data_IF_837697219490
#
_entry.id   IF_837697219490
#
_cell.length_a   1.000
_cell.length_b   1.000
_cell.length_c   1.000
_cell.angle_alpha   90.00
_cell.angle_beta   90.00
_cell.angle_gamma   90.00
#
_symmetry.space_group_name_H-M   'P 1'
#
loop_
_entity.id
_entity.type
_entity.pdbx_description
1 polymer ?
#
# COMPACT_ATOMS: atom_id res chain seq x y z
N UNK A 1 -27.09 -16.53 -13.48
CA UNK A 1 -27.21 -18.23 -12.96
C UNK A 1 -26.66 -17.78 -12.03
N UNK A 2 -27.30 -18.75 -10.35
CA UNK A 2 -26.39 -18.72 -9.20
C UNK A 2 -24.89 -19.15 -9.06
N UNK A 3 -24.09 -18.89 -8.89
CA UNK A 3 -23.16 -19.64 -8.03
C UNK A 3 -23.06 -21.10 -7.68
N UNK A 4 -22.44 -22.17 -8.53
CA UNK A 4 -22.96 -23.32 -7.41
C UNK A 4 -21.51 -22.86 -6.53
N UNK A 5 -22.49 -22.86 -4.80
CA UNK A 5 -21.16 -22.62 -3.89
C UNK A 5 -20.31 -23.37 -3.11
N UNK A 6 -20.53 -24.63 -3.56
CA UNK A 6 -19.60 -25.91 -3.57
C UNK A 6 -18.51 -26.00 -4.31
N UNK A 7 -19.10 -25.47 -5.68
CA UNK A 7 -17.77 -25.77 -6.64
C UNK A 7 -17.05 -24.66 -6.34
N UNK A 8 -17.67 -23.44 -6.54
CA UNK A 8 -16.75 -22.09 -6.14
C UNK A 8 -15.69 -22.21 -4.85
N UNK A 9 -16.43 -22.64 -3.36
CA UNK A 9 -15.29 -22.61 -2.58
C UNK A 9 -14.08 -23.55 -3.35
N UNK A 10 -14.47 -25.14 -3.51
CA UNK A 10 -13.13 -26.10 -3.69
C UNK A 10 -12.38 -24.76 -4.37
N UNK A 11 -12.36 -24.15 -5.91
CA UNK A 11 -11.81 -23.93 -6.65
C UNK A 11 -11.23 -22.69 -6.17
N UNK A 12 -11.34 -21.94 -5.39
CA UNK A 12 -10.94 -20.91 -4.16
C UNK A 12 -9.82 -21.49 -2.99
N UNK A 13 -10.27 -22.32 -2.52
CA UNK A 13 -9.51 -23.18 -1.71
C UNK A 13 -8.21 -24.04 -2.32
N UNK A 14 -8.62 -24.45 -3.90
CA UNK A 14 -7.32 -24.69 -5.00
C UNK A 14 -6.65 -23.87 -5.30
N UNK A 15 -7.27 -22.54 -5.50
CA UNK A 15 -6.38 -21.28 -5.82
C UNK A 15 -5.60 -21.20 -4.88
N UNK A 16 -5.50 -20.96 -3.43
CA UNK A 16 -4.99 -21.04 -2.07
C UNK A 16 -3.94 -21.36 -2.33
N UNK A 17 -4.18 -23.04 -2.24
CA UNK A 17 -3.01 -23.87 -2.24
C UNK A 17 -2.05 -23.98 -3.30
N UNK A 18 -2.48 -24.02 -4.58
CA UNK A 18 -1.85 -24.64 -5.43
C UNK A 18 -0.99 -23.42 -6.29
N UNK A 19 -1.42 -22.14 -6.23
CA UNK A 19 -0.87 -20.89 -6.88
C UNK A 19 0.11 -20.30 -6.02
N UNK A 20 1.34 -20.14 -6.47
CA UNK A 20 2.38 -19.85 -5.87
C UNK A 20 2.70 -18.25 -5.71
N UNK A 21 1.67 -17.56 -6.53
CA UNK A 21 1.30 -16.11 -5.71
C UNK A 21 0.56 -15.90 -4.15
N UNK A 22 0.15 -17.36 -3.72
CA UNK A 22 -0.47 -17.43 -2.54
C UNK A 22 0.59 -18.19 -1.19
N UNK A 23 1.55 -18.33 -1.36
CA UNK A 23 2.79 -18.75 -0.58
C UNK A 23 2.81 -18.02 0.44
N UNK A 24 2.78 -18.40 1.30
CA UNK A 24 3.33 -17.67 2.97
C UNK A 24 2.14 -16.32 3.31
N UNK A 25 1.06 -16.49 2.68
CA UNK A 25 -0.56 -15.59 2.32
C UNK A 25 -0.92 -16.36 3.48
N UNK A 26 -0.74 -15.38 4.69
CA UNK A 26 -2.26 -15.93 6.08
C UNK A 26 -3.67 -15.44 5.67
N UNK A 27 -4.26 -16.41 6.21
CA UNK A 27 -5.66 -16.29 6.17
C UNK A 27 -6.38 -16.58 7.27
N UNK A 28 -7.08 -15.29 8.22
CA UNK A 28 -7.41 -15.60 9.66
C UNK A 28 -9.26 -15.69 9.08
N UNK A 29 -9.68 -16.38 7.99
CA UNK A 29 -10.93 -16.64 7.26
C UNK A 29 -10.78 -17.70 6.18
N UNK A 30 -11.61 -18.32 6.25
CA UNK A 30 -12.39 -19.51 4.82
C UNK A 30 -12.75 -19.17 3.79
N UNK A 31 -12.41 -19.95 3.04
CA UNK A 31 -13.14 -19.65 1.54
C UNK A 31 -14.67 -19.92 1.31
N UNK A 32 -15.47 -20.28 2.24
CA UNK A 32 -16.77 -20.21 3.19
C UNK A 32 -17.02 -18.54 3.34
N UNK A 33 -16.26 -18.14 4.00
CA UNK A 33 -16.58 -16.61 4.36
C UNK A 33 -16.03 -16.13 3.01
N UNK A 34 -15.47 -16.06 2.56
CA UNK A 34 -15.63 -15.10 1.76
C UNK A 34 -16.75 -15.19 0.30
N UNK A 35 -17.02 -16.08 0.05
CA UNK A 35 -18.18 -16.84 -0.53
C UNK A 35 -19.43 -16.38 -0.05
N UNK A 36 -19.45 -16.35 1.26
CA UNK A 36 -20.83 -15.97 2.10
C UNK A 36 -21.01 -14.12 2.31
N UNK A 37 -19.86 -13.50 1.81
CA UNK A 37 -19.71 -12.37 1.75
C UNK A 37 -19.97 -11.85 0.10
N UNK A 38 -19.04 -12.47 -0.70
CA UNK A 38 -19.21 -12.29 -1.99
C UNK A 38 -21.26 -12.41 -2.31
N UNK A 39 -21.85 -11.45 -3.31
CA UNK A 39 -22.84 -11.56 -3.67
C UNK A 39 -23.90 -12.74 -4.57
N UNK A 40 -24.41 -12.26 -4.90
CA UNK A 40 -25.01 -13.98 -5.30
C UNK A 40 -25.06 -13.52 -6.95
N UNK A 41 -24.10 -13.02 -7.26
CA UNK A 41 -23.83 -12.36 -8.45
C UNK A 41 -22.01 -11.98 -8.91
N UNK A 42 -21.13 -12.67 -9.23
CA UNK A 42 -19.82 -12.17 -9.27
C UNK A 42 -19.41 -11.28 -10.29
N UNK A 43 -19.45 -10.42 -9.60
CA UNK A 43 -18.95 -9.19 -9.93
C UNK A 43 -17.40 -8.88 -11.16
N UNK A 44 -16.81 -8.87 -12.36
CA UNK A 44 -15.94 -8.67 -12.79
C UNK A 44 -15.15 -7.40 -12.56
N UNK A 45 -13.80 -7.20 -11.82
CA UNK A 45 -13.30 -6.07 -11.58
C UNK A 45 -12.02 -5.74 -12.96
N UNK A 46 -12.42 -6.27 -14.18
CA UNK A 46 -10.90 -6.43 -15.33
C UNK A 46 -9.74 -5.68 -15.19
N UNK A 47 -10.21 -4.01 -14.53
CA UNK A 47 -9.44 -3.37 -14.56
C UNK A 47 -8.17 -3.84 -13.53
N UNK A 48 -8.94 -3.38 -12.53
CA UNK A 48 -7.65 -4.06 -11.36
C UNK A 48 -7.46 -5.74 -10.89
N UNK A 49 -7.69 -6.57 -11.96
CA UNK A 49 -6.83 -7.87 -12.13
C UNK A 49 -5.98 -7.75 -12.91
N UNK A 50 -6.18 -6.86 -14.10
CA UNK A 50 -5.04 -6.74 -14.89
C UNK A 50 -3.99 -5.83 -14.51
N UNK A 51 -4.43 -5.22 -13.61
CA UNK A 51 -3.60 -4.08 -13.07
C UNK A 51 -2.54 -4.91 -11.67
N UNK A 52 -3.33 -5.25 -10.97
CA UNK A 52 -2.83 -6.33 -9.83
C UNK A 52 -2.19 -7.63 -10.27
N UNK A 53 -1.89 -8.25 -11.63
CA UNK A 53 -1.16 -9.13 -12.25
C UNK A 53 -0.09 -8.73 -12.73
N UNK A 54 0.56 -7.46 -13.47
CA UNK A 54 1.01 -6.71 -14.08
C UNK A 54 1.99 -6.65 -12.96
N UNK A 55 1.22 -5.52 -11.92
CA UNK A 55 1.96 -5.34 -10.97
C UNK A 55 2.68 -6.54 -10.04
N UNK A 56 1.98 -7.50 -9.78
CA UNK A 56 2.78 -8.63 -9.12
C UNK A 56 3.80 -9.39 -9.78
N UNK A 57 3.82 -9.45 -11.26
CA UNK A 57 4.57 -10.00 -12.31
C UNK A 57 5.98 -9.30 -12.13
N UNK A 58 5.92 -7.95 -11.80
CA UNK A 58 6.84 -6.98 -12.54
C UNK A 58 7.68 -6.93 -10.93
N UNK A 59 7.29 -6.81 -10.10
CA UNK A 59 7.99 -7.04 -8.54
C UNK A 59 8.50 -8.34 -8.36
N UNK A 60 8.55 -9.55 -8.94
CA UNK A 60 8.92 -10.62 -9.30
C UNK A 60 9.93 -10.44 -10.26
N UNK A 61 10.02 -10.12 -10.92
CA UNK A 61 10.85 -9.90 -12.29
C UNK A 61 11.78 -8.98 -12.79
N UNK A 62 11.06 -7.81 -12.00
CA UNK A 62 12.13 -6.28 -12.46
C UNK A 62 13.44 -6.43 -11.23
N UNK A 63 14.43 -5.41 -11.95
CA UNK A 63 15.58 -5.18 -10.53
C UNK A 63 14.17 -4.72 -9.27
N UNK A 64 13.91 -3.70 -9.82
CA UNK A 64 12.99 -2.68 -9.04
C UNK A 64 11.96 -1.76 -9.88
N UNK A 65 10.68 -1.32 -9.20
CA UNK A 65 9.70 -0.59 -9.98
C UNK A 65 9.74 0.18 -9.36
N UNK A 66 10.47 1.02 -10.26
CA UNK A 66 10.29 2.92 -9.64
C UNK A 66 8.77 3.47 -10.27
N UNK A 67 8.34 4.25 -9.08
CA UNK A 67 6.93 4.94 -9.30
C UNK A 67 7.09 6.43 -8.96
N UNK A 68 6.23 7.19 -9.76
CA UNK A 68 6.16 8.62 -9.95
C UNK A 68 4.61 8.98 -9.22
N UNK A 69 4.34 10.04 -8.39
CA UNK A 69 3.01 10.06 -8.11
C UNK A 69 2.18 10.68 -8.76
N UNK A 70 1.29 10.61 -8.70
CA UNK A 70 -0.04 11.46 -10.68
C UNK A 70 -1.01 11.33 -9.57
N UNK A 71 -1.34 12.73 -9.80
CA UNK A 71 -2.73 13.58 -9.04
C UNK A 71 -4.19 13.99 -10.52
N UNK A 72 -3.81 14.03 -11.80
CA UNK A 72 -4.30 13.85 -13.05
C UNK A 72 -4.12 12.91 -13.85
N UNK A 73 -5.79 12.65 -14.26
CA UNK A 73 -5.27 11.28 -15.55
C UNK A 73 -4.31 11.78 -16.57
N UNK A 74 -4.15 13.16 -17.44
CA UNK A 74 -3.19 14.07 -18.07
C UNK A 74 -1.74 13.75 -17.53
N UNK A 75 -1.52 14.07 -16.09
CA UNK A 75 -0.13 13.46 -15.86
C UNK A 75 0.25 11.93 -16.08
N UNK A 76 -0.52 11.04 -15.34
CA UNK A 76 -0.53 9.54 -15.62
C UNK A 76 -0.22 8.93 -17.01
N UNK A 77 -0.82 9.56 -17.93
CA UNK A 77 -0.89 9.35 -19.61
C UNK A 77 0.49 10.08 -20.00
N UNK A 78 1.12 10.69 -19.80
CA UNK A 78 2.34 11.60 -20.02
C UNK A 78 3.78 10.39 -19.51
N UNK A 79 3.51 10.20 -18.00
CA UNK A 79 4.13 9.29 -16.91
C UNK A 79 4.34 7.84 -18.12
N UNK A 80 3.20 7.30 -18.64
CA UNK A 80 3.32 6.37 -19.27
C UNK A 80 4.28 6.53 -20.17
N UNK A 81 3.83 7.19 -21.57
CA UNK A 81 4.30 7.80 -22.59
C UNK A 81 6.00 8.02 -22.09
N UNK A 82 6.21 8.50 -21.30
CA UNK A 82 7.69 8.55 -21.26
C UNK A 82 8.40 7.23 -20.26
N UNK A 83 7.25 6.10 -20.27
CA UNK A 83 8.05 5.14 -20.47
C UNK A 83 7.79 4.28 -18.25
N UNK A 84 7.21 5.33 -18.14
CA UNK A 84 6.25 4.44 -16.70
C UNK A 84 5.98 3.38 -16.48
N UNK A 85 5.85 2.45 -15.84
CA UNK A 85 5.38 0.95 -15.87
C UNK A 85 4.45 0.91 -14.91
N UNK A 86 4.51 1.69 -13.69
CA UNK A 86 3.33 1.83 -12.64
C UNK A 86 2.68 3.11 -12.34
N UNK A 87 2.28 3.56 -11.84
CA UNK A 87 1.43 5.06 -11.54
C UNK A 87 1.01 4.60 -9.32
N UNK A 88 1.89 5.91 -8.87
CA UNK A 88 1.83 5.87 -7.75
C UNK A 88 0.44 7.35 -7.34
N UNK A 89 -0.39 6.39 -6.04
CA UNK A 89 -1.45 7.50 -5.87
C UNK A 89 -1.34 7.83 -4.41
N UNK A 90 -0.85 8.97 -4.29
CA UNK A 90 -0.46 9.44 -2.69
C UNK A 90 -1.20 10.04 -1.87
N UNK A 91 -1.84 9.63 -0.97
CA UNK A 91 -3.09 10.31 -0.01
C UNK A 91 -2.60 11.44 0.34
N UNK A 92 -1.15 12.16 0.28
CA UNK A 92 -0.55 13.54 0.69
C UNK A 92 -1.07 14.33 -0.68
N UNK A 93 -1.18 13.78 -1.99
CA UNK A 93 -1.39 14.81 -3.00
C UNK A 93 -2.79 14.82 -3.01
N UNK A 94 -3.72 14.01 -2.51
CA UNK A 94 -4.97 14.30 -2.53
C UNK A 94 -5.61 15.05 -1.48
N UNK A 95 -5.11 14.88 -0.72
CA UNK A 95 -5.29 15.94 0.34
C UNK A 95 -5.34 17.17 0.11
N UNK A 96 -4.09 17.72 -0.57
CA UNK A 96 -3.61 18.80 -0.92
C UNK A 96 -4.68 19.24 -2.25
N UNK A 97 -4.78 18.59 -3.19
CA UNK A 97 -5.46 19.41 -4.42
C UNK A 97 -6.32 18.39 -4.98
N UNK A 98 -6.57 17.41 -4.54
CA UNK A 98 -7.40 16.39 -5.72
C UNK A 98 -8.94 15.38 -4.76
N UNK A 99 -8.94 16.07 -3.55
CA UNK A 99 -10.11 15.41 -2.88
C UNK A 99 -11.45 15.42 -3.47
N UNK A 100 -12.41 14.94 -3.00
CA UNK A 100 -13.87 15.07 -3.75
C UNK A 100 -14.64 16.48 -2.62
N UNK A 101 -14.24 17.13 -1.79
CA UNK A 101 -15.14 18.18 -0.86
C UNK A 101 -13.81 19.17 -1.16
N UNK A 102 -13.25 19.26 -2.66
CA UNK A 102 -12.72 20.41 -2.86
C UNK A 102 -11.93 21.33 -2.32
N UNK A 103 -11.25 20.81 -1.28
CA UNK A 103 -11.12 21.96 -0.02
C UNK A 103 -9.13 21.09 0.27
N UNK A 104 -8.25 22.22 0.27
CA UNK A 104 -6.87 21.82 0.71
C UNK A 104 -6.84 21.82 2.21
N UNK A 105 -6.56 20.17 2.24
CA UNK A 105 -5.85 19.72 3.77
C UNK A 105 -4.12 19.47 3.78
N UNK A 106 -4.19 19.55 5.37
CA UNK A 106 -2.62 18.80 5.56
C UNK A 106 -3.06 17.41 5.76
N UNK A 107 -2.10 16.35 5.58
CA UNK A 107 -1.88 15.36 5.58
C UNK A 107 -2.57 14.30 6.41
N UNK A 108 -3.26 14.43 6.72
CA UNK A 108 -4.17 13.92 8.30
C UNK A 108 -5.14 13.28 8.24
N UNK A 109 -5.72 12.92 6.50
CA UNK A 109 -7.04 12.02 6.61
C UNK A 109 -8.32 12.79 6.75
N UNK A 110 -8.59 14.16 6.09
CA UNK A 110 -9.31 15.19 6.29
C UNK A 110 -10.60 14.87 5.41
N UNK A 111 -10.05 14.79 4.24
CA UNK A 111 -10.73 14.49 3.17
C UNK A 111 -12.10 13.36 2.96
N UNK A 112 -12.85 12.79 2.60
CA UNK A 112 -13.69 11.98 2.36
C UNK A 112 -13.08 10.99 2.09
N UNK A 113 -13.10 9.85 2.94
CA UNK A 113 -12.44 7.89 2.72
C UNK A 113 -12.49 8.18 0.85
N UNK A 114 -13.84 8.33 0.27
CA UNK A 114 -13.84 8.19 -1.31
C UNK A 114 -13.28 8.77 -2.46
N UNK A 115 -12.12 9.70 -1.86
CA UNK A 115 -11.03 10.62 -2.19
C UNK A 115 -10.08 10.27 -3.17
N UNK A 116 -9.54 9.40 -2.62
CA UNK A 116 -8.61 8.28 -3.41
C UNK A 116 -8.83 6.85 -3.99
N UNK A 117 -10.08 6.95 -3.97
CA UNK A 117 -10.74 5.71 -5.16
C UNK A 117 -11.62 6.31 -6.32
N UNK A 118 -11.90 8.04 -6.04
CA UNK A 118 -12.47 8.93 -7.10
C UNK A 118 -10.97 8.53 -7.84
N UNK A 119 -9.83 9.41 -7.59
CA UNK A 119 -9.11 9.40 -8.85
C UNK A 119 -8.27 8.61 -8.92
N UNK A 120 -8.72 7.12 -8.87
CA UNK A 120 -7.51 6.46 -9.06
C UNK A 120 -8.57 6.25 -10.61
N UNK A 121 -9.96 6.06 -10.43
CA UNK A 121 -11.40 6.08 -11.18
C UNK A 121 -11.04 7.13 -12.01
N UNK A 122 -10.39 8.03 -12.07
CA UNK A 122 -10.35 9.18 -12.96
C UNK A 122 -8.83 8.92 -13.52
N UNK A 123 -7.94 8.68 -13.60
CA UNK A 123 -6.63 8.21 -14.04
C UNK A 123 -7.16 6.94 -14.98
N UNK A 124 -7.69 5.53 -14.15
CA UNK A 124 -7.87 4.54 -15.84
C UNK A 124 -8.80 5.25 -16.34
N UNK A 125 -9.91 6.11 -16.58
CA UNK A 125 -10.60 6.85 -17.34
C UNK A 125 -9.89 7.15 -18.06
N UNK A 126 -8.85 8.34 -18.04
CA UNK A 126 -7.35 8.55 -19.06
C UNK A 126 -7.19 7.63 -19.47
N UNK A 127 -6.95 6.56 -19.16
CA UNK A 127 -5.98 5.27 -19.46
C UNK A 127 -6.69 4.57 -20.67
N UNK A 128 -8.37 4.62 -20.27
CA UNK A 128 -9.07 3.93 -21.22
C UNK A 128 -8.97 4.73 -22.64
N UNK A 129 -9.44 5.88 -22.33
CA UNK A 129 -9.03 7.29 -23.59
C UNK A 129 -8.30 7.38 -24.41
N UNK A 130 -6.92 6.73 -23.91
CA UNK A 130 -5.93 6.90 -24.48
C UNK A 130 -5.38 5.36 -25.37
N UNK A 131 -6.01 4.81 -24.51
CA UNK A 131 -5.88 3.17 -25.56
C UNK A 131 -6.90 3.01 -26.86
N UNK A 132 -7.92 3.86 -26.24
CA UNK A 132 -9.29 3.66 -27.29
C UNK A 132 -8.82 4.22 -28.86
N UNK A 133 -7.57 6.03 -28.30
CA UNK A 133 -7.53 6.68 -29.42
C UNK A 133 -6.39 5.59 -30.47
N UNK A 134 -5.85 5.07 -29.72
CA UNK A 134 -4.58 4.38 -30.26
C UNK A 134 -4.84 2.93 -30.82
N UNK A 135 -5.77 2.06 -30.01
CA UNK A 135 -6.48 0.82 -30.89
C UNK A 135 -7.53 1.55 -32.13
N UNK A 136 -8.58 2.51 -32.09
CA UNK A 136 -9.01 2.72 -33.06
C UNK A 136 -8.25 3.13 -34.73
N UNK A 137 -6.86 3.68 -34.19
CA UNK A 137 -5.54 4.15 -35.16
C UNK A 137 -4.91 2.91 -35.62
N UNK A 138 -5.28 2.25 -35.59
CA UNK A 138 -4.90 0.39 -35.66
C UNK A 138 -3.47 0.49 -35.14
N UNK A 139 -2.80 1.10 -33.81
CA UNK A 139 -1.96 0.89 -33.14
C UNK A 139 -1.96 0.14 -32.14
N UNK A 140 -1.10 -0.15 -31.39
CA UNK A 140 -1.06 -0.66 -29.88
C UNK A 140 0.63 -0.72 -29.28
N UNK A 141 1.21 0.72 -29.46
CA UNK A 141 2.71 0.92 -29.58
C UNK A 141 2.67 0.96 -27.57
N UNK A 142 1.83 1.77 -27.02
CA UNK A 142 1.72 1.64 -25.27
C UNK A 142 0.92 0.90 -24.73
N UNK A 143 0.83 0.45 -24.10
CA UNK A 143 0.41 -0.43 -22.74
C UNK A 143 0.34 0.79 -21.91
N UNK A 144 -1.39 1.65 -21.58
CA UNK A 144 -1.67 2.34 -21.15
C UNK A 144 -2.44 2.07 -19.41
N UNK A 145 -2.40 0.60 -19.69
CA UNK A 145 -3.06 -0.17 -18.46
C UNK A 145 -1.60 -0.54 -17.40
N UNK A 146 -1.38 0.54 -17.26
CA UNK A 146 0.03 0.28 -16.30
C UNK A 146 -0.90 -0.04 -14.60
N UNK A 147 -0.42 -0.31 -13.27
CA UNK A 147 -1.19 -0.54 -12.37
C UNK A 147 -0.48 0.59 -11.68
N UNK A 148 -1.56 0.73 -11.23
CA UNK A 148 -1.73 1.84 -9.78
C UNK A 148 -1.61 1.34 -8.75
N UNK A 149 -0.64 2.11 -7.38
CA UNK A 149 -1.07 1.46 -6.00
C UNK A 149 -1.14 2.84 -5.56
N UNK A 150 -2.66 2.83 -4.76
CA UNK A 150 -2.95 3.81 -4.19
C UNK A 150 -2.87 3.89 -2.82
N UNK A 151 -3.11 4.80 -1.68
CA UNK A 151 -3.10 5.20 -0.52
C UNK A 151 -4.30 5.34 0.11
N UNK A 152 -4.68 4.11 1.01
CA UNK A 152 -5.70 3.85 1.99
C UNK A 152 -5.61 4.20 3.13
N UNK A 153 -4.21 5.07 3.64
CA UNK A 153 -4.57 5.89 4.70
C UNK A 153 -4.04 4.96 5.65
N UNK A 154 -4.48 5.22 7.12
CA UNK A 154 -4.95 4.29 8.55
C UNK A 154 -6.09 3.46 8.05
N UNK A 155 -7.05 3.74 7.07
CA UNK A 155 -8.21 2.54 6.38
C UNK A 155 -9.15 3.85 6.77
N UNK A 156 -9.00 4.87 7.61
CA UNK A 156 -10.10 5.92 8.18
C UNK A 156 -11.07 5.33 9.34
N UNK A 157 -10.79 4.16 10.01
CA UNK A 157 -11.20 4.13 10.91
C UNK A 157 -10.78 2.63 11.12
N UNK A 158 -11.83 1.55 11.23
CA UNK A 158 -11.38 0.33 11.88
C UNK A 158 -11.39 -0.84 11.19
N UNK A 159 -11.45 -2.02 11.23
CA UNK A 159 -11.61 -3.48 10.18
C UNK A 159 -12.78 -2.79 8.72
N UNK A 160 -13.76 -2.82 9.79
CA UNK A 160 -14.94 -2.42 8.47
C UNK A 160 -14.52 -1.11 7.47
N UNK A 161 -14.38 -0.18 7.88
CA UNK A 161 -13.62 0.71 6.92
C UNK A 161 -12.59 0.39 5.70
N UNK A 162 -11.50 -0.29 6.36
CA UNK A 162 -10.56 -0.96 5.96
C UNK A 162 -10.86 -1.96 4.72
N UNK A 163 -11.93 -2.98 5.16
CA UNK A 163 -12.75 -3.67 4.05
C UNK A 163 -13.56 -3.20 2.79
N UNK A 164 -14.33 -2.04 3.47
CA UNK A 164 -14.82 -1.37 2.17
C UNK A 164 -14.52 0.02 1.37
N UNK A 165 -13.12 0.11 1.97
CA UNK A 165 -11.84 1.13 1.46
C UNK A 165 -11.41 0.52 0.19
N UNK A 166 -10.79 -1.24 0.85
CA UNK A 166 -10.32 -1.67 -0.50
C UNK A 166 -11.32 -1.98 -1.92
N UNK A 167 -12.47 -2.34 -1.56
CA UNK A 167 -13.63 -2.70 -2.44
C UNK A 167 -13.55 -1.53 -3.03
N UNK A 168 -13.57 -0.12 -2.36
CA UNK A 168 -13.91 1.08 -3.48
C UNK A 168 -12.61 0.97 -4.54
N UNK A 169 -11.55 0.94 -3.64
CA UNK A 169 -10.52 0.90 -4.61
C UNK A 169 -10.12 -0.16 -5.48
N UNK A 170 -10.48 -1.27 -5.72
CA UNK A 170 -10.91 -2.67 -6.27
C UNK A 170 -11.77 -1.76 -7.50
N UNK A 171 -12.52 -1.69 -7.17
CA UNK A 171 -13.88 -0.92 -8.20
C UNK A 171 -13.33 0.22 -9.20
N UNK A 172 -12.49 1.00 -8.67
CA UNK A 172 -11.91 2.37 -9.23
C UNK A 172 -10.83 1.40 -10.29
N UNK A 173 -10.44 0.39 -9.76
CA UNK A 173 -9.12 -0.24 -10.70
C UNK A 173 -7.99 -0.28 -10.24
N UNK A 174 -7.46 0.18 -9.04
CA UNK A 174 -6.54 -0.02 -8.41
C UNK A 174 -6.12 -1.38 -8.60
N UNK A 175 -4.86 -1.64 -8.77
CA UNK A 175 -3.46 -3.04 -8.68
C UNK A 175 -2.77 -3.12 -7.79
N UNK A 176 -2.53 -2.35 -6.30
CA UNK A 176 -2.33 -2.47 -5.24
C UNK A 176 -2.50 -1.23 -4.80
N UNK A 177 -2.74 -1.58 -3.12
CA UNK A 177 -2.89 -0.69 -2.04
C UNK A 177 -2.36 -0.76 -0.64
N UNK A 178 -1.88 0.29 0.06
CA UNK A 178 -1.34 -0.09 1.22
C UNK A 178 -1.99 0.86 2.40
N UNK A 179 -1.54 0.18 3.59
CA UNK A 179 -2.34 0.69 4.45
C UNK A 179 -1.17 1.22 5.67
N UNK A 180 -1.17 1.68 6.54
CA UNK A 180 -0.49 1.93 7.55
C UNK A 180 -1.15 2.09 9.20
N UNK A 181 -0.31 1.99 10.29
CA UNK A 181 -0.41 1.55 11.12
C UNK A 181 -0.83 2.60 12.24
N UNK A 182 -0.63 3.97 12.19
CA UNK A 182 -1.34 4.86 12.61
C UNK A 182 -2.77 4.87 13.15
N UNK A 183 -3.14 5.58 14.50
CA UNK A 183 -4.79 5.77 14.28
C UNK A 183 -5.01 6.99 13.40
N UNK A 184 -6.40 6.70 12.61
CA UNK A 184 -6.98 7.45 11.95
C UNK A 184 -7.40 8.48 12.32
N UNK A 185 -7.94 8.32 13.60
CA UNK A 185 -8.33 9.77 13.48
C UNK A 185 -7.69 10.79 13.91
N UNK A 186 -6.50 10.41 14.53
CA UNK A 186 -5.17 11.53 14.50
C UNK A 186 -4.02 11.56 13.26
N UNK A 187 -4.41 10.66 12.47
CA UNK A 187 -3.17 10.22 11.73
C UNK A 187 -2.36 11.81 11.35
N UNK A 188 -1.02 11.82 10.85
CA UNK A 188 -0.04 12.64 10.30
C UNK A 188 0.83 12.17 9.37
N UNK A 189 1.35 12.88 8.45
CA UNK A 189 2.30 12.65 7.52
C UNK A 189 3.32 11.62 7.92
N UNK A 190 3.82 11.05 7.45
CA UNK A 190 4.95 9.87 7.72
C UNK A 190 6.13 10.63 8.55
N UNK A 191 6.90 11.88 7.59
CA UNK A 191 7.85 13.19 8.66
C UNK A 191 7.52 13.79 9.36
N UNK A 192 5.81 13.67 10.15
CA UNK A 192 5.80 14.83 11.59
C UNK A 192 6.42 13.71 12.31
N UNK A 193 6.47 14.64 13.76
CA UNK A 193 6.50 14.07 14.90
C UNK A 193 4.54 13.69 15.45
N UNK A 194 4.79 13.47 16.70
CA UNK A 194 3.18 13.27 17.60
C UNK A 194 2.21 12.10 16.53
N UNK A 195 3.08 11.45 15.68
CA UNK A 195 1.86 9.91 15.19
C UNK A 195 2.02 9.02 16.59
N UNK A 196 0.88 8.81 16.20
CA UNK A 196 -0.24 7.32 17.82
C UNK A 196 -0.22 6.28 16.68
N UNK A 197 0.21 5.11 16.96
CA UNK A 197 0.43 3.63 16.37
C UNK A 197 -1.29 3.23 17.27
N UNK A 198 -1.65 2.26 16.33
CA UNK A 198 -2.74 1.56 17.08
C UNK A 198 -1.84 0.69 17.41
N UNK A 199 -2.27 -0.58 18.35
CA UNK A 199 -1.64 -2.08 18.83
C UNK A 199 -1.78 -2.86 17.54
N UNK A 200 -0.44 -3.63 17.40
CA UNK A 200 -0.08 -4.24 15.95
C UNK A 200 -1.05 -5.25 15.90
N UNK A 201 -1.63 -5.73 16.16
CA UNK A 201 -3.23 -6.78 16.29
C UNK A 201 -4.59 -6.12 15.48
N UNK A 202 -4.43 -4.59 16.00
CA UNK A 202 -5.37 -3.64 15.12
C UNK A 202 -4.84 -3.67 13.67
N UNK A 203 -3.54 -3.47 13.41
CA UNK A 203 -2.78 -3.13 12.53
C UNK A 203 -2.76 -4.59 11.24
N UNK A 204 -2.54 -5.77 12.00
CA UNK A 204 -3.41 -7.04 11.17
C UNK A 204 -4.43 -6.99 10.57
N UNK A 205 -5.35 -6.82 11.34
CA UNK A 205 -6.80 -7.05 11.51
C UNK A 205 -7.20 -6.22 10.35
N UNK A 206 -6.74 -4.79 10.08
CA UNK A 206 -7.09 -4.56 9.15
C UNK A 206 -6.41 -4.21 7.99
N UNK A 207 -5.18 -5.08 7.76
CA UNK A 207 -4.78 -6.12 6.65
C UNK A 207 -5.47 -7.40 6.35
N UNK A 208 -5.63 -7.78 7.19
CA UNK A 208 -6.77 -9.21 6.70
C UNK A 208 -7.84 -8.87 6.66
N UNK A 209 -8.39 -7.47 6.95
CA UNK A 209 -9.93 -7.15 6.60
C UNK A 209 -9.74 -6.73 4.91
N UNK A 210 -8.75 -5.96 4.96
CA UNK A 210 -8.37 -5.99 3.08
C UNK A 210 -8.31 -6.97 2.26
N UNK A 211 -7.14 -7.60 2.65
CA UNK A 211 -7.19 -9.28 1.99
C UNK A 211 -8.42 -9.59 1.85
N UNK A 212 -9.18 -9.71 2.94
CA UNK A 212 -10.71 -10.32 2.76
C UNK A 212 -11.43 -9.74 1.36
N UNK A 213 -11.41 -8.18 1.61
CA UNK A 213 -11.82 -7.39 0.62
C UNK A 213 -11.57 -8.17 -1.18
N UNK A 214 -10.61 -8.04 -1.13
CA UNK A 214 -9.98 -8.47 -2.28
C UNK A 214 -10.26 -9.82 -2.92
N UNK A 215 -10.34 -10.94 -1.75
CA UNK A 215 -10.87 -12.03 -1.79
C UNK A 215 -12.17 -12.07 -2.39
N UNK A 216 -13.06 -11.21 -1.60
CA UNK A 216 -14.42 -11.27 -1.87
C UNK A 216 -14.83 -10.39 -3.51
N UNK A 217 -13.87 -9.85 -3.36
CA UNK A 217 -14.07 -8.84 -5.23
C UNK A 217 -13.57 -9.85 -6.29
N UNK A 218 -12.85 -10.77 -5.86
CA UNK A 218 -11.84 -11.81 -6.64
C UNK A 218 -10.67 -11.40 -7.53
N UNK A 219 -10.04 -10.38 -7.05
CA UNK A 219 -8.87 -9.63 -7.88
C UNK A 219 -7.69 -9.74 -7.00
N UNK A 220 -6.71 -10.37 -7.54
CA UNK A 220 -4.99 -10.73 -6.35
C UNK A 220 -4.01 -9.29 -6.22
N UNK A 221 -5.09 -8.23 -5.65
CA UNK A 221 -4.54 -6.76 -5.37
C UNK A 221 -3.16 -7.20 -4.32
N UNK A 222 -2.07 -6.64 -4.98
CA UNK A 222 -1.20 -6.36 -3.93
C UNK A 222 -1.41 -5.50 -2.95
N UNK A 223 -1.24 -6.13 -1.70
CA UNK A 223 -1.42 -5.69 -0.41
C UNK A 223 0.16 -4.82 0.34
N UNK A 224 0.22 -3.60 0.47
CA UNK A 224 1.64 -3.17 1.12
C UNK A 224 1.01 -3.10 2.88
N UNK A 225 2.01 -3.17 3.65
CA UNK A 225 1.65 -2.91 4.96
C UNK A 225 2.88 -1.74 5.06
N UNK A 226 2.60 -0.47 5.39
CA UNK A 226 3.48 0.18 6.06
C UNK A 226 2.99 0.36 7.83
N UNK A 227 4.53 0.66 8.17
CA UNK A 227 4.96 0.75 9.50
C UNK A 227 5.45 2.41 9.87
N UNK A 228 4.90 3.01 10.88
CA UNK A 228 5.12 4.61 11.29
C UNK A 228 5.80 4.60 12.49
N UNK A 229 6.59 3.19 12.42
CA UNK A 229 6.80 2.73 14.14
C UNK A 229 8.19 3.31 14.66
N UNK A 230 8.90 3.84 13.40
CA UNK A 230 9.92 4.01 13.20
C UNK A 230 10.49 5.50 14.26
N UNK A 231 9.17 6.44 13.75
CA UNK A 231 9.42 7.67 14.33
C UNK A 231 7.99 7.75 15.35
N UNK A 232 7.29 6.84 15.52
CA UNK A 232 5.78 6.71 16.27
C UNK A 232 5.99 6.54 17.88
N UNK A 233 6.42 7.48 18.50
CA UNK A 233 6.39 7.49 19.91
C UNK A 233 5.16 7.21 20.98
N UNK A 234 3.82 7.35 20.35
CA UNK A 234 2.83 7.21 20.90
C UNK A 234 1.67 5.79 20.61
N UNK A 235 1.19 5.18 21.08
CA UNK A 235 0.52 3.68 20.80
C UNK A 235 -1.09 3.98 21.89
N UNK A 236 -1.96 3.41 21.40
CA UNK A 236 -3.45 3.54 21.60
C UNK A 236 -3.74 2.76 23.13
N UNK A 237 -2.94 1.66 22.91
CA UNK A 237 -2.99 0.64 23.73
C UNK A 237 -2.29 -0.43 23.81
N UNK A 238 -1.62 -1.25 25.29
CA UNK A 238 -0.49 -1.90 25.15
C UNK A 238 -1.43 -3.39 25.31
N UNK A 239 -2.72 -3.71 24.65
CA UNK A 239 -3.17 -4.91 24.84
C UNK A 239 -2.38 -5.88 23.98
N UNK A 240 -1.74 -5.78 22.80
CA UNK A 240 -0.61 -6.57 22.04
C UNK A 240 0.56 -7.05 23.01
N UNK A 241 0.62 -7.92 23.42
CA UNK A 241 2.25 -8.29 23.83
C UNK A 241 2.85 -8.33 22.95
N UNK A 242 3.23 -8.05 21.50
CA UNK A 242 4.27 -7.89 20.58
C UNK A 242 4.68 -5.96 20.73
N UNK A 243 3.88 -5.81 21.83
CA UNK A 243 4.25 -4.12 21.34
C UNK A 243 4.74 -3.35 22.96
N UNK A 244 4.35 -4.50 23.94
CA UNK A 244 4.50 -4.21 25.58
C UNK A 244 6.29 -4.32 25.64
N UNK A 245 7.19 -4.61 25.22
CA UNK A 245 8.76 -3.99 25.04
C UNK A 245 8.74 -2.77 24.67
N UNK A 246 8.63 -1.99 23.51
CA UNK A 246 8.40 -1.14 23.49
C UNK A 246 7.73 0.06 24.82
N UNK A 247 7.04 -0.13 25.34
CA UNK A 247 5.86 0.80 26.03
C UNK A 247 7.05 1.22 27.28
N UNK A 248 6.96 2.37 27.50
CA UNK A 248 8.35 2.81 28.75
C UNK A 248 8.07 3.11 29.85
N UNK A 249 5.84 2.34 30.02
CA UNK A 249 5.03 3.07 31.22
C UNK A 249 4.88 4.61 31.53
N UNK A 250 5.13 5.35 30.93
CA UNK A 250 4.40 6.81 30.98
C UNK A 250 3.57 6.71 29.68
N UNK A 251 2.32 7.77 30.25
CA UNK A 251 1.09 8.31 29.28
C UNK A 251 1.49 9.94 29.54
N UNK A 252 0.31 10.12 27.79
CA UNK A 252 0.34 11.51 27.54
C UNK A 252 -1.03 11.65 28.04
N UNK A 253 -1.34 13.11 28.48
CA UNK A 253 -2.67 13.46 28.89
C UNK A 253 -3.70 12.90 28.44
N UNK A 254 -3.47 12.81 27.36
CA UNK A 254 -4.78 12.46 26.42
C UNK A 254 -4.96 10.27 26.87
N UNK A 255 -4.39 9.93 27.79
CA UNK A 255 -4.07 8.92 27.83
C UNK A 255 -3.55 7.58 26.85
N UNK A 256 -2.57 8.24 25.81
CA UNK A 256 -1.95 7.56 24.89
C UNK A 256 -0.54 6.98 26.03
N UNK A 257 -0.29 5.65 25.16
CA UNK A 257 1.12 5.22 26.14
C UNK A 257 2.14 5.62 25.45
N UNK A 258 3.09 5.64 26.00
CA UNK A 258 4.21 6.41 25.44
C UNK A 258 5.19 5.05 25.10
N UNK A 259 6.23 5.02 23.52
CA UNK A 259 7.10 4.06 23.30
C UNK A 259 8.33 4.26 22.60
N UNK A 260 8.96 3.62 22.94
CA UNK A 260 10.49 3.82 22.48
C UNK A 260 10.43 3.63 21.03
N UNK A 261 10.35 4.68 19.79
CA UNK A 261 10.50 5.37 18.64
C UNK A 261 11.27 4.41 18.18
N UNK A 262 11.71 3.89 17.06
CA UNK A 262 12.62 3.49 15.87
C UNK A 262 12.85 2.32 15.48
N UNK A 263 13.97 2.02 15.03
CA UNK A 263 13.98 0.85 14.32
C UNK A 263 13.30 -0.51 14.24
N UNK A 264 13.64 -0.90 16.01
CA UNK A 264 13.29 -2.62 16.59
C UNK A 264 12.59 -2.31 16.41
N UNK A 265 11.29 -0.92 16.69
CA UNK A 265 9.87 -1.24 16.87
C UNK A 265 9.14 -1.92 15.56
N UNK A 266 10.16 -1.02 14.75
CA UNK A 266 9.56 -0.73 13.17
C UNK A 266 9.58 -2.45 12.76
N UNK A 267 10.78 -3.09 13.25
CA UNK A 267 10.81 -4.68 12.51
C UNK A 267 9.91 -5.33 13.37
N UNK A 268 9.54 -5.17 14.18
CA UNK A 268 8.44 -6.00 14.88
C UNK A 268 7.55 -5.80 14.77
N UNK A 269 6.98 -4.91 14.07
CA UNK A 269 6.03 -5.15 13.43
C UNK A 269 5.64 -5.32 12.01
N UNK A 270 6.83 -4.93 11.48
CA UNK A 270 7.65 -5.27 10.35
C UNK A 270 7.13 -7.24 9.96
N UNK A 271 7.46 -7.84 11.17
CA UNK A 271 7.44 -9.38 11.09
C UNK A 271 5.75 -9.56 11.20
N UNK A 272 5.61 -8.94 12.09
CA UNK A 272 4.14 -9.40 12.45
C UNK A 272 3.09 -9.03 11.29
N UNK A 273 3.65 -8.13 10.13
CA UNK A 273 2.84 -7.99 9.23
C UNK A 273 3.37 -8.78 7.95
N UNK A 274 4.40 -9.14 7.77
CA UNK A 274 4.62 -9.86 6.62
C UNK A 274 4.01 -11.46 6.16
N UNK A 275 3.15 -12.15 7.15
CA UNK A 275 2.45 -12.76 6.90
C UNK A 275 1.17 -12.62 6.05
N UNK A 276 0.61 -11.16 6.12
CA UNK A 276 -0.89 -10.74 5.65
C UNK A 276 -0.24 -9.51 4.21
N UNK A 277 0.90 -9.26 4.52
CA UNK A 277 0.85 -8.26 3.45
C UNK A 277 1.93 -8.84 2.50
N UNK A 278 2.10 -8.26 0.86
CA UNK A 278 3.04 -8.86 0.00
C UNK A 278 3.82 -7.79 0.01
N UNK A 279 3.93 -6.93 0.41
CA UNK A 279 4.67 -6.18 0.85
C UNK A 279 5.14 -5.07 2.35
N UNK A 280 6.31 -5.37 2.63
CA UNK A 280 6.41 -4.21 3.75
C UNK A 280 6.96 -2.89 3.89
N UNK A 281 6.13 -1.95 4.51
CA UNK A 281 7.46 -0.36 4.00
C UNK A 281 7.75 0.07 5.59
N UNK A 282 8.75 -0.02 5.95
CA UNK A 282 9.16 1.02 6.82
C UNK A 282 9.63 2.58 6.52
N UNK A 283 8.15 3.36 7.02
CA UNK A 283 8.20 5.12 6.82
C UNK A 283 9.76 5.87 7.64
N UNK A 284 9.94 6.03 6.70
CA UNK A 284 11.47 7.52 7.38
C UNK A 284 11.58 8.51 6.99
N UNK A 285 12.47 9.22 7.58
CA UNK A 285 11.89 10.67 7.54
C UNK A 285 13.17 11.34 6.89
N UNK A 286 14.61 10.89 6.23
CA UNK A 286 15.62 11.02 6.23
C UNK A 286 16.15 9.52 4.92
N UNK A 287 16.72 9.75 4.17
CA UNK A 287 17.34 8.84 3.30
C UNK A 287 18.98 7.99 3.91
N UNK A 288 18.42 6.81 4.30
CA UNK A 288 19.85 6.38 5.01
C UNK A 288 19.75 4.69 4.86
N UNK A 289 20.92 4.50 3.77
CA UNK A 289 21.02 3.21 3.19
C UNK A 289 20.73 1.94 4.33
N UNK A 290 21.89 2.29 5.25
CA UNK A 290 22.54 1.53 6.59
C UNK A 290 20.79 1.37 7.26
N UNK A 291 20.34 1.98 7.86
CA UNK A 291 18.94 1.81 8.00
C UNK A 291 18.13 1.20 7.17
N UNK A 292 17.88 1.10 5.71
CA UNK A 292 16.97 0.14 5.40
C UNK A 292 17.44 -1.06 5.08
N UNK A 293 19.20 -1.03 4.76
CA UNK A 293 20.02 -2.38 4.89
C UNK A 293 19.00 -3.08 6.23
N UNK A 294 19.54 -3.20 7.53
CA UNK A 294 19.24 -3.22 8.51
C UNK A 294 17.43 -3.76 8.37
N UNK A 295 16.65 -2.95 8.30
CA UNK A 295 15.38 -3.10 8.42
C UNK A 295 15.08 -4.49 7.13
N UNK A 296 15.75 -4.42 6.28
CA UNK A 296 15.21 -5.18 4.86
C UNK A 296 16.02 -6.53 5.42
N UNK A 297 17.34 -7.19 6.43
CA UNK A 297 17.83 -7.87 6.54
C UNK A 297 17.30 -8.55 7.78
N UNK A 298 16.37 -8.06 8.92
CA UNK A 298 16.15 -8.44 9.41
C UNK A 298 14.43 -9.11 9.05
N UNK A 299 13.85 -8.75 8.09
CA UNK A 299 12.97 -9.11 7.68
C UNK A 299 12.66 -10.06 6.72
N UNK A 300 13.77 -10.10 6.09
CA UNK A 300 14.34 -11.34 5.09
C UNK A 300 14.98 -12.57 5.90
N UNK A 301 15.79 -12.34 7.28
CA UNK A 301 16.05 -13.41 7.92
C UNK A 301 15.11 -14.23 8.43
N UNK A 302 13.30 -13.95 8.72
CA UNK A 302 12.56 -14.70 9.06
C UNK A 302 11.61 -14.98 7.53
N UNK A 303 11.65 -14.00 6.37
CA UNK A 303 10.91 -14.21 5.44
C UNK A 303 12.00 -14.07 4.45
N UNK A 304 12.75 -15.15 3.64
CA UNK A 304 13.40 -14.71 3.03
C UNK A 304 13.19 -14.44 1.62
N UNK A 305 11.57 -14.41 1.14
CA UNK A 305 10.96 -14.27 -0.07
C UNK A 305 10.18 -12.82 -0.07
N UNK A 306 10.16 -12.25 1.12
CA UNK A 306 9.55 -10.94 1.41
C UNK A 306 10.11 -9.60 0.75
N UNK A 307 8.76 -9.25 0.14
CA UNK A 307 9.21 -7.69 -1.01
C UNK A 307 9.20 -6.79 -0.01
N UNK A 308 9.81 -5.84 -0.06
CA UNK A 308 9.48 -4.16 0.47
C UNK A 308 9.62 -3.02 -0.50
N UNK A 309 8.85 -2.28 -0.01
CA UNK A 309 8.87 -0.97 -0.43
C UNK A 309 9.28 0.03 -0.10
N UNK A 310 9.46 1.00 -0.81
CA UNK A 310 10.51 2.45 -0.03
C UNK A 310 9.83 4.21 0.02
N UNK A 311 9.91 4.58 0.05
CA UNK A 311 9.53 6.14 -0.41
C UNK A 311 10.67 6.76 -0.23
N UNK A 312 10.75 7.04 -1.76
CA UNK A 312 12.17 8.17 -2.26
C UNK A 312 10.98 9.18 -1.57
N UNK A 313 10.95 10.23 -1.00
CA UNK A 313 9.98 11.55 -0.63
C UNK A 313 10.96 12.70 -0.90
N UNK A 314 10.76 13.69 -2.03
CA UNK A 314 11.37 14.44 -2.34
C UNK A 314 11.81 15.56 -1.18
N UNK A 315 10.93 15.57 -0.02
CA UNK A 315 11.14 16.46 1.37
C UNK A 315 12.05 15.33 2.27
N UNK A 316 12.67 14.37 1.59
CA UNK A 316 14.03 14.05 2.37
C UNK A 316 14.90 14.75 2.58
N UNK A 317 15.26 15.90 2.19
CA UNK A 317 16.28 17.05 1.43
C UNK A 317 17.64 16.00 1.44
N UNK A 318 17.61 15.63 0.63
CA UNK A 318 18.58 14.49 -0.46
C UNK A 318 19.95 14.97 -0.11
N UNK A 319 20.49 16.25 -0.72
CA UNK A 319 21.73 16.70 -0.89
C UNK A 319 22.12 17.40 -0.07
N UNK A 320 21.23 17.33 1.52
CA UNK A 320 22.18 17.73 3.01
C UNK A 320 22.35 16.54 3.38
N UNK A 321 21.70 15.53 3.05
CA UNK A 321 21.92 14.05 3.75
C UNK A 321 23.26 13.53 2.89
N UNK A 322 23.05 13.32 1.41
CA UNK A 322 23.98 12.28 0.77
C UNK A 322 24.75 13.30 -0.24
N UNK A 323 25.51 12.47 -0.63
CA UNK A 323 26.48 13.58 -1.82
C UNK A 323 25.64 12.59 -3.08
N UNK A 324 26.14 13.17 -4.05
CA UNK A 324 25.61 13.08 -5.65
C UNK A 324 26.21 11.45 -5.79
N UNK A 325 26.99 11.02 -5.57
CA UNK A 325 27.45 9.48 -5.70
C UNK A 325 26.57 8.55 -5.42
N UNK A 326 25.88 9.21 -4.06
CA UNK A 326 25.23 8.32 -3.17
C UNK A 326 23.83 7.94 -3.71
N UNK A 327 22.81 9.30 -3.77
CA UNK A 327 22.16 9.47 -4.59
C UNK A 327 22.16 8.92 -5.95
N UNK A 328 22.87 8.87 -7.13
CA UNK A 328 22.61 8.20 -8.00
C UNK A 328 22.76 6.63 -7.96
N UNK A 329 22.84 6.07 -7.03
CA UNK A 329 23.05 4.65 -6.63
C UNK A 329 22.15 3.93 -6.12
N UNK A 330 20.97 5.14 -5.51
CA UNK A 330 20.48 4.43 -3.48
C UNK A 330 19.50 3.60 -4.17
N UNK A 331 18.58 3.96 -5.89
CA UNK A 331 17.24 3.21 -5.80
C UNK A 331 17.68 1.72 -6.78
N UNK A 332 19.06 1.51 -6.60
CA UNK A 332 19.49 0.13 -7.22
C UNK A 332 20.06 -0.50 -5.68
N UNK A 333 20.79 -0.09 -5.42
CA UNK A 333 21.19 0.12 -3.61
C UNK A 333 19.84 -0.89 -3.20
N UNK A 334 18.98 -0.51 -3.07
CA UNK A 334 17.63 -0.30 -2.47
C UNK A 334 17.03 -1.94 -3.04
N UNK A 335 16.84 -1.50 -4.62
CA UNK A 335 16.51 -3.01 -5.23
C UNK A 335 17.54 -4.11 -5.03
N UNK A 336 18.77 -4.13 -4.57
CA UNK A 336 19.49 -5.08 -4.32
C UNK A 336 19.04 -5.71 -2.87
N UNK A 337 19.13 -4.82 -2.30
CA UNK A 337 18.12 -5.42 -0.29
C UNK A 337 16.87 -5.86 -1.07
N UNK A 338 15.82 -5.73 -1.48
CA UNK A 338 14.76 -6.23 -1.87
C UNK A 338 13.63 -5.66 -1.77
N UNK A 339 14.20 -4.02 -1.39
CA UNK A 339 12.86 -3.01 -1.88
C UNK A 339 12.53 -2.80 -3.10
N UNK A 340 11.51 -3.68 -4.03
CA UNK A 340 11.36 -3.91 -5.16
C UNK A 340 10.26 -2.73 -5.84
N UNK A 341 9.66 -2.30 -4.77
CA UNK A 341 8.73 -1.12 -4.78
C UNK A 341 9.07 0.49 -4.51
N UNK A 342 9.72 1.10 -5.44
CA UNK A 342 10.27 2.41 -4.64
C UNK A 342 8.94 3.73 -5.55
N UNK A 343 9.09 4.56 -4.88
CA UNK A 343 8.14 5.54 -5.09
C UNK A 343 8.50 6.97 -4.81
N UNK A 344 8.20 8.00 -5.71
CA UNK A 344 8.30 9.02 -5.47
C UNK A 344 6.87 10.10 -5.01
N UNK A 345 6.81 10.49 -3.53
CA UNK A 345 4.88 10.29 -3.52
C UNK A 345 4.76 11.24 -3.82
N UNK A 346 5.70 12.55 -3.51
CA UNK A 346 4.71 14.23 -4.12
C UNK A 346 5.15 14.36 -5.96
N UNK A 347 5.96 14.13 -6.49
CA UNK A 347 6.28 13.93 -7.96
C UNK A 347 4.59 14.89 -8.85
N UNK A 348 3.58 14.58 -8.73
CA UNK A 348 2.70 15.00 -9.12
C UNK A 348 2.04 16.05 -8.76
N UNK A 349 2.90 17.02 -7.60
CA UNK A 349 2.78 18.28 -7.11
C UNK A 349 3.95 19.50 -7.87
N UNK A 350 5.42 18.42 -7.27
CA UNK A 350 6.32 19.32 -7.65
C UNK A 350 6.77 19.42 -9.47
#
# INVERSE_FOLDING_TARGET
MMIDQTKAQKALESEWADNPRWRGVQRDYSAADVLRLRGSVHIEHSLARLAAEKLWRRLNTDDFLPTLGALTGGQAVQQVKAGAKAIYLSGWQVAADANIADAMYPDQSLYPVNSVPAVVRRINNAFKRADEIQHASGKDDIDYFVPIVADAEAGFGGVLNAFELMKAMIEAGAGGVHFEDQLASVKKCGHMGGKVLVPTQEAVQKLAAGRLAADVCGVPTVLLARTDANAAALLTSDVDERDREFVTGERTNEGFYVTRAGLDQAIARGLAYAAYADLIWCETAVPDLDEARQFAEAIRAEYPDQLLAYNCSPSFNWKKNLDDATIAKFQRELGAMGYKYQFITLAGIH
#
